data_IF_414229016249
#
_entry.id   IF_414229016249
#
_cell.length_a   1.000
_cell.length_b   1.000
_cell.length_c   1.000
_cell.angle_alpha   90.00
_cell.angle_beta   90.00
_cell.angle_gamma   90.00
#
_symmetry.space_group_name_H-M   'P 1'
#
loop_
_entity.id
_entity.type
_entity.pdbx_description
1 polymer ?
#
# COMPACT_ATOMS: atom_id res chain seq x y z
N UNK A 1 20.05 -10.33 30.68
CA UNK A 1 19.45 -10.47 29.01
C UNK A 1 18.49 -9.14 29.18
N UNK A 2 18.91 -8.29 28.31
CA UNK A 2 17.44 -7.16 28.11
C UNK A 2 17.00 -7.52 27.07
N UNK A 3 15.39 -7.79 27.63
CA UNK A 3 14.02 -8.32 26.74
C UNK A 3 14.03 -7.90 25.47
N UNK A 4 13.98 -8.60 24.35
CA UNK A 4 13.41 -7.72 23.18
C UNK A 4 12.24 -7.14 23.06
N UNK A 5 12.23 -5.74 22.59
CA UNK A 5 11.12 -4.77 22.83
C UNK A 5 10.22 -5.51 21.24
N UNK A 6 8.96 -6.18 22.05
CA UNK A 6 7.85 -6.27 21.30
C UNK A 6 7.77 -5.80 20.07
N UNK A 7 7.80 -4.04 19.86
CA UNK A 7 6.81 -3.39 19.26
C UNK A 7 8.25 -2.98 18.48
N UNK A 8 9.59 -3.45 18.47
CA UNK A 8 10.43 -3.46 17.59
C UNK A 8 10.25 -4.02 16.19
N UNK A 9 10.20 -2.74 15.04
CA UNK A 9 9.32 -2.69 13.93
C UNK A 9 10.78 -3.65 12.95
N UNK A 10 10.63 -5.17 12.24
CA UNK A 10 11.44 -5.90 11.89
C UNK A 10 11.23 -5.50 10.11
N UNK A 11 12.56 -5.35 9.66
CA UNK A 11 12.28 -5.67 7.88
C UNK A 11 12.18 -6.40 7.47
N UNK A 12 11.47 -7.43 7.66
CA UNK A 12 11.60 -8.96 7.22
C UNK A 12 10.15 -9.12 6.70
N UNK A 13 9.81 -9.91 6.28
CA UNK A 13 8.54 -10.58 5.16
C UNK A 13 7.47 -10.68 6.25
N UNK A 14 7.91 -11.05 7.46
CA UNK A 14 6.29 -11.12 8.56
C UNK A 14 5.78 -9.74 8.96
N UNK A 15 6.69 -8.81 8.61
CA UNK A 15 6.39 -7.27 8.76
C UNK A 15 5.48 -7.01 7.61
N UNK A 16 3.80 -6.27 8.11
CA UNK A 16 3.08 -5.80 6.74
C UNK A 16 2.89 -3.97 7.33
N UNK A 17 3.39 -3.29 6.91
CA UNK A 17 2.66 -2.13 6.86
C UNK A 17 1.54 -1.63 6.20
N UNK A 18 0.38 -0.96 6.90
CA UNK A 18 -0.83 -0.88 6.54
C UNK A 18 -0.73 0.69 6.74
N UNK A 19 -0.63 1.54 5.65
CA UNK A 19 -1.45 2.62 5.87
C UNK A 19 -2.49 3.27 5.44
N UNK A 20 -2.98 4.22 5.70
CA UNK A 20 -4.73 4.49 5.19
C UNK A 20 -4.80 6.10 4.92
N UNK A 21 -4.91 6.41 3.49
CA UNK A 21 -4.64 7.53 3.06
C UNK A 21 -5.35 8.24 2.13
N UNK A 22 -6.87 7.34 2.46
CA UNK A 22 -8.39 7.44 2.21
C UNK A 22 -8.79 9.02 2.47
N UNK A 23 -8.61 9.64 4.05
CA UNK A 23 -9.00 10.62 4.12
C UNK A 23 -7.80 11.78 4.38
N UNK A 24 -6.27 11.94 3.40
CA UNK A 24 -5.82 12.44 3.30
C UNK A 24 -6.11 13.95 2.55
N UNK A 25 -6.80 13.83 1.46
CA UNK A 25 -6.56 14.86 0.53
C UNK A 25 -5.68 14.92 -0.82
N UNK A 26 -4.65 13.52 -0.84
CA UNK A 26 -4.42 13.55 -1.88
C UNK A 26 -5.23 13.12 -3.03
N UNK A 27 -6.20 12.96 -3.17
CA UNK A 27 -7.16 12.67 -4.40
C UNK A 27 -7.93 14.04 -4.89
N UNK A 28 -8.28 14.84 -3.79
CA UNK A 28 -8.74 16.28 -4.02
C UNK A 28 -7.85 17.30 -4.48
N UNK A 29 -6.32 16.96 -4.49
CA UNK A 29 -5.45 18.53 -5.18
C UNK A 29 -5.72 17.99 -6.75
N UNK A 30 -6.67 19.51 -6.70
CA UNK A 30 -6.16 20.20 -8.32
C UNK A 30 -5.88 21.53 -8.61
N UNK A 31 -5.05 21.63 -9.87
CA UNK A 31 -4.07 22.53 -10.08
C UNK A 31 -4.78 23.57 -11.14
N UNK A 32 -5.80 23.07 -11.17
CA UNK A 32 -6.72 23.52 -12.84
C UNK A 32 -6.98 22.79 -13.82
N UNK A 33 -6.44 21.62 -13.79
CA UNK A 33 -6.60 19.97 -14.61
C UNK A 33 -7.08 18.84 -14.37
N UNK A 34 -7.60 19.07 -12.96
CA UNK A 34 -8.51 18.05 -12.46
C UNK A 34 -7.54 17.59 -11.25
N UNK A 35 -8.39 16.82 -10.46
CA UNK A 35 -7.81 15.55 -9.89
C UNK A 35 -6.41 14.72 -10.08
N UNK A 36 -5.80 14.66 -9.54
CA UNK A 36 -4.51 12.94 -10.03
C UNK A 36 -5.38 12.04 -10.31
N UNK A 37 -5.03 11.31 -11.40
CA UNK A 37 -5.36 10.18 -12.01
C UNK A 37 -4.44 8.58 -11.10
N UNK A 38 -3.72 8.81 -10.28
CA UNK A 38 -2.97 8.43 -9.45
C UNK A 38 -2.21 8.95 -8.20
N UNK A 39 -2.28 8.37 -7.01
CA UNK A 39 -1.27 8.65 -5.62
C UNK A 39 -0.28 7.56 -5.22
N UNK A 40 0.66 7.54 -5.10
CA UNK A 40 1.29 6.82 -5.11
C UNK A 40 3.19 7.24 -4.26
N UNK A 41 2.91 6.20 -3.56
CA UNK A 41 4.36 6.59 -2.38
C UNK A 41 5.45 7.15 -3.55
N UNK A 42 6.88 7.85 -3.42
CA UNK A 42 7.91 8.04 -4.44
C UNK A 42 8.69 7.06 -3.22
N UNK A 43 9.04 6.83 -2.59
CA UNK A 43 9.66 6.08 -1.89
C UNK A 43 9.65 4.55 -1.68
N UNK A 44 10.36 3.79 -2.73
CA UNK A 44 11.00 2.50 -2.20
C UNK A 44 11.36 1.90 -0.97
N UNK A 45 10.82 1.75 -0.07
CA UNK A 45 10.81 0.91 1.22
C UNK A 45 10.78 -0.37 0.88
N UNK A 46 11.74 -0.74 0.39
CA UNK A 46 12.13 -2.11 -0.46
C UNK A 46 12.44 -2.88 0.32
N UNK A 47 12.52 -2.97 2.00
CA UNK A 47 13.06 -3.64 3.00
C UNK A 47 11.80 -4.50 3.65
N UNK A 48 10.43 -3.41 3.75
CA UNK A 48 8.91 -3.81 4.00
C UNK A 48 7.89 -3.92 3.51
N UNK A 49 7.35 -4.79 3.51
CA UNK A 49 6.17 -5.04 2.74
C UNK A 49 4.93 -4.00 2.98
N UNK A 50 4.62 -3.29 2.62
CA UNK A 50 3.51 -2.02 2.63
C UNK A 50 2.23 -2.36 1.36
N UNK A 51 1.37 -2.21 2.12
CA UNK A 51 0.11 -1.88 2.05
C UNK A 51 -0.61 -0.50 2.28
N UNK A 52 -0.65 0.26 1.02
CA UNK A 52 -1.83 1.58 1.13
C UNK A 52 -3.14 1.84 0.63
N UNK A 53 -4.09 2.07 1.67
CA UNK A 53 -5.28 1.65 1.46
C UNK A 53 -5.33 3.51 0.53
N UNK A 54 -6.08 3.62 -0.76
CA UNK A 54 -6.20 5.51 -1.13
C UNK A 54 -7.62 5.18 -1.49
N UNK A 55 -7.83 6.37 -1.31
CA UNK A 55 -9.49 6.99 -1.82
C UNK A 55 -9.70 6.45 -3.54
N UNK A 56 -11.24 5.72 -3.28
CA UNK A 56 -11.41 4.80 -4.35
C UNK A 56 -11.91 5.88 -5.55
N UNK A 57 -12.00 5.71 -7.05
CA UNK A 57 -12.17 6.50 -7.86
C UNK A 57 -14.01 6.56 -7.75
N UNK A 58 -14.45 8.09 -8.07
CA UNK A 58 -15.84 8.23 -8.30
C UNK A 58 -16.79 7.39 -9.28
N UNK A 59 -15.70 6.97 -10.15
CA UNK A 59 -16.50 6.21 -11.30
C UNK A 59 -16.13 4.57 -11.29
N UNK A 60 -15.69 4.23 -10.67
CA UNK A 60 -14.82 2.86 -9.93
C UNK A 60 -14.99 2.56 -8.48
N UNK A 61 -16.29 2.17 -7.68
CA UNK A 61 -16.51 1.91 -6.57
C UNK A 61 -15.46 0.45 -6.17
N UNK A 62 -15.45 0.58 -4.52
CA UNK A 62 -14.77 -0.22 -4.23
C UNK A 62 -13.27 0.03 -3.27
N UNK A 63 -12.85 -0.54 -2.85
CA UNK A 63 -11.23 -0.40 -2.21
C UNK A 63 -10.45 0.09 -3.57
N UNK A 64 -9.46 0.66 -3.02
CA UNK A 64 -8.36 0.72 -3.77
C UNK A 64 -6.97 0.23 -2.99
N UNK A 65 -6.15 -0.42 -3.41
CA UNK A 65 -4.73 -0.36 -2.81
C UNK A 65 -3.42 0.05 -3.60
N UNK A 66 -2.59 0.37 -3.00
CA UNK A 66 -1.44 0.31 -3.46
C UNK A 66 0.06 -0.81 -3.01
N UNK A 67 0.24 -1.77 -2.84
CA UNK A 67 0.77 -2.82 -2.69
C UNK A 67 2.33 -3.03 -2.85
N UNK A 68 3.64 -2.97 -2.30
CA UNK A 68 4.86 -2.97 -2.49
C UNK A 68 6.01 -3.82 -1.79
N UNK A 69 6.66 -4.55 -2.16
CA UNK A 69 7.76 -5.37 -1.64
C UNK A 69 7.56 -7.17 -1.81
N UNK A 70 6.81 -7.47 -3.46
CA UNK A 70 6.64 -8.43 -3.87
C UNK A 70 8.20 -8.73 -3.93
N UNK A 71 8.94 -9.59 -3.82
CA UNK A 71 10.20 -10.16 -4.96
C UNK A 71 9.17 -10.32 -6.15
N UNK A 72 10.12 -10.45 -7.99
CA UNK A 72 9.91 -10.52 -8.70
C UNK A 72 9.42 -11.44 -9.20
N UNK A 73 9.42 -12.86 -8.32
CA UNK A 73 9.30 -14.19 -8.20
C UNK A 73 7.86 -14.55 -7.25
N UNK A 74 7.42 -13.52 -6.36
CA UNK A 74 6.14 -13.73 -5.91
C UNK A 74 5.01 -12.97 -6.51
N UNK A 75 5.48 -11.94 -7.02
CA UNK A 75 4.47 -11.06 -7.76
C UNK A 75 2.91 -11.64 -8.39
N UNK A 76 3.44 -12.72 -9.28
CA UNK A 76 1.85 -13.40 -9.97
C UNK A 76 1.27 -14.48 -8.75
N UNK A 77 1.49 -15.12 -7.87
CA UNK A 77 1.46 -15.87 -7.18
C UNK A 77 0.41 -14.98 -5.90
N UNK A 78 1.26 -13.71 -5.78
CA UNK A 78 0.70 -12.47 -4.92
C UNK A 78 -0.61 -12.17 -5.66
N UNK A 79 -0.89 -11.64 -6.67
CA UNK A 79 -1.79 -10.82 -7.57
C UNK A 79 -3.20 -12.04 -7.24
N UNK A 80 -2.76 -13.53 -8.09
CA UNK A 80 -3.65 -14.16 -7.90
C UNK A 80 -4.61 -14.84 -6.27
N UNK A 81 -3.77 -14.63 -5.20
CA UNK A 81 -3.96 -14.84 -4.17
C UNK A 81 -5.12 -13.75 -3.58
N UNK A 82 -4.67 -11.91 -4.35
CA UNK A 82 -5.98 -11.33 -3.91
C UNK A 82 -6.60 -11.11 -4.75
N UNK A 83 -7.29 -11.76 -6.08
CA UNK A 83 -8.40 -11.82 -6.80
C UNK A 83 -9.19 -13.11 -6.54
N UNK A 84 -8.49 -14.22 -5.95
CA UNK A 84 -9.26 -15.24 -5.64
C UNK A 84 -10.04 -15.16 -4.23
N UNK A 85 -9.68 -14.44 -3.79
CA UNK A 85 -10.77 -14.26 -2.30
C UNK A 85 -12.53 -13.80 -2.58
N UNK A 86 -12.88 -14.61 -3.26
CA UNK A 86 -14.23 -14.79 -2.85
C UNK A 86 -14.47 -16.42 -2.07
#
# INVERSE_FOLDING_TARGET
>A
MASVDPYQITSDYRTLLVSDWTRLGFAEVDYGWGPPAHVVPLTNLDYIATCILVKPWVHKPGARLITQCVTPDRVAAFHDALVDTN
#
